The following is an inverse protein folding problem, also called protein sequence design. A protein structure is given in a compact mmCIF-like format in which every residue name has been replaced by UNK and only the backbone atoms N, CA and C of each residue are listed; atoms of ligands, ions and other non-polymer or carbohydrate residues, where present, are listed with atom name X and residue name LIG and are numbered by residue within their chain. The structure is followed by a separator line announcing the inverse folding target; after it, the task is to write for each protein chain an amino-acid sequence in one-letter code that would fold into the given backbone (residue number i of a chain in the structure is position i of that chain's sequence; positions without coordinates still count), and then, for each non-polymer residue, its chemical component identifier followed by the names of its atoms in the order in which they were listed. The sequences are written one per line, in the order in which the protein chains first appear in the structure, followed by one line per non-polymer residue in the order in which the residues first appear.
data_IF_899443056393
#
_entry.id   IF_899443056393
#
_cell.length_a   1.000
_cell.length_b   1.000
_cell.length_c   1.000
_cell.angle_alpha   90.00
_cell.angle_beta   90.00
_cell.angle_gamma   90.00
#
_symmetry.space_group_name_H-M   'P 1'
#
loop_
_entity.id
_entity.type
_entity.pdbx_description
1 polymer ?
#
# COMPACT_ATOMS: atom_id res chain seq x y z
N UNK A 1 -6.52 -4.03 20.98
CA UNK A 1 -4.55 -3.28 20.46
C UNK A 1 -4.73 -4.33 18.72
N UNK A 2 -4.42 -3.56 17.78
CA UNK A 2 -4.00 -4.48 16.60
C UNK A 2 -2.51 -5.04 16.41
N UNK A 3 -2.60 -5.98 16.09
CA UNK A 3 -0.94 -6.69 16.16
C UNK A 3 -0.65 -6.60 14.76
N UNK A 4 0.65 -6.39 14.53
CA UNK A 4 1.37 -6.40 13.23
C UNK A 4 1.13 -7.44 12.21
N UNK A 5 1.10 -9.19 13.05
CA UNK A 5 0.59 -10.05 12.05
C UNK A 5 -1.01 -9.35 11.42
N UNK A 6 -1.79 -9.59 12.33
CA UNK A 6 -3.25 -8.55 11.80
C UNK A 6 -2.87 -8.04 10.77
N UNK A 7 -2.34 -6.74 10.59
CA UNK A 7 -2.15 -5.69 9.87
C UNK A 7 -1.50 -6.40 8.68
N UNK A 8 -0.50 -7.38 8.73
CA UNK A 8 0.32 -7.78 7.39
C UNK A 8 -0.93 -8.94 6.70
N UNK A 9 -1.69 -9.95 7.44
CA UNK A 9 -2.86 -10.47 6.72
C UNK A 9 -3.61 -9.77 6.36
N UNK A 10 -3.84 -8.46 6.64
CA UNK A 10 -5.18 -8.20 6.08
C UNK A 10 -4.64 -6.49 5.11
N UNK A 11 -3.12 -7.06 4.62
CA UNK A 11 -2.58 -5.95 3.77
C UNK A 11 -3.13 -5.69 2.50
N UNK A 12 -4.33 -6.40 2.08
CA UNK A 12 -4.22 -6.29 0.51
C UNK A 12 -5.84 -5.47 0.57
N UNK A 13 -6.64 -5.37 1.73
CA UNK A 13 -8.01 -4.79 2.37
C UNK A 13 -6.94 -3.01 2.49
N UNK A 14 -6.55 -3.47 3.05
CA UNK A 14 -5.66 -1.76 3.31
C UNK A 14 -5.20 -0.96 2.05
N UNK A 15 -4.36 -1.74 1.22
CA UNK A 15 -4.19 -1.26 -0.37
C UNK A 15 -5.36 -1.09 -0.94
N UNK A 16 -6.20 -1.88 -1.12
CA UNK A 16 -7.41 -1.63 -2.02
C UNK A 16 -8.47 -0.09 -1.28
N UNK A 17 -8.23 0.26 -0.11
CA UNK A 17 -8.68 1.31 0.76
C UNK A 17 -8.02 2.42 -0.12
N UNK A 18 -6.46 2.34 -0.31
CA UNK A 18 -5.79 3.74 -0.31
C UNK A 18 -5.70 3.85 -2.03
N UNK A 19 -5.78 2.57 -2.93
CA UNK A 19 -5.19 2.42 -4.16
C UNK A 19 -6.39 1.67 -5.40
N UNK A 20 -7.71 1.58 -4.46
CA UNK A 20 -8.65 1.23 -5.46
C UNK A 20 -9.25 2.04 -6.43
N UNK A 21 -9.35 3.15 -6.48
CA UNK A 21 -9.42 4.24 -7.45
C UNK A 21 -8.65 4.35 -8.70
N UNK A 22 -7.47 3.51 -8.33
CA UNK A 22 -6.25 3.56 -9.71
C UNK A 22 -6.55 1.82 -10.12
N UNK A 23 -7.19 1.78 -9.97
CA UNK A 23 -7.65 0.29 -10.28
C UNK A 23 -9.34 -0.22 -11.00
N UNK A 24 -9.48 -0.95 -11.87
CA UNK A 24 -10.75 -1.17 -12.42
C UNK A 24 -11.43 -2.52 -11.05
N UNK A 25 -12.63 -1.66 -11.01
CA UNK A 25 -13.47 -2.43 -9.81
C UNK A 25 -13.11 -1.73 -8.51
N UNK A 26 -12.39 -0.98 -8.42
CA UNK A 26 -11.94 -0.51 -6.97
C UNK A 26 -11.23 -1.27 -6.23
N UNK A 27 -10.17 -2.37 -7.24
CA UNK A 27 -9.56 -3.39 -6.31
C UNK A 27 -8.17 -3.53 -7.10
N UNK A 28 -7.18 -3.32 -6.01
CA UNK A 28 -6.04 -3.45 -6.02
C UNK A 28 -5.57 -4.99 -7.31
N UNK A 29 -5.11 -4.80 -8.22
CA UNK A 29 -4.68 -6.05 -9.16
C UNK A 29 -2.96 -6.62 -8.90
N UNK A 30 -2.54 -7.38 -7.73
CA UNK A 30 -1.57 -7.25 -7.70
C UNK A 30 -0.32 -7.54 -9.03
N UNK A 31 0.49 -6.98 -9.18
CA UNK A 31 1.91 -6.98 -9.93
C UNK A 31 1.85 -5.95 -11.22
N UNK A 32 0.32 -5.46 -11.61
CA UNK A 32 0.18 -4.54 -12.01
C UNK A 32 0.56 -3.31 -11.69
N UNK A 33 1.15 -2.46 -12.34
CA UNK A 33 2.06 -0.85 -12.58
C UNK A 33 1.24 0.26 -12.83
N UNK A 34 0.63 0.93 -11.73
CA UNK A 34 0.04 2.18 -11.43
C UNK A 34 1.53 3.24 -11.59
N UNK A 35 0.89 4.75 -11.56
CA UNK A 35 1.74 5.75 -11.23
C UNK A 35 1.88 5.60 -9.41
N UNK A 36 2.75 6.13 -9.55
CA UNK A 36 3.79 6.25 -7.60
C UNK A 36 2.68 7.16 -7.17
N UNK A 37 2.24 5.91 -6.48
CA UNK A 37 0.44 7.42 -5.53
C UNK A 37 1.56 8.24 -4.54
N UNK A 38 2.49 8.25 -4.59
CA UNK A 38 2.99 9.47 -3.59
C UNK A 38 3.67 10.88 -4.21
N UNK A 39 3.73 10.67 -5.40
CA UNK A 39 3.74 11.80 -6.40
C UNK A 39 2.72 12.54 -6.87
N UNK A 40 3.07 14.14 -6.74
CA UNK A 40 1.82 14.69 -7.09
C UNK A 40 1.62 14.71 -8.81
N UNK A 41 2.06 14.44 -9.56
CA UNK A 41 2.17 14.08 -10.65
C UNK A 41 2.13 12.87 -11.39
N UNK A 42 1.40 12.64 -12.42
CA UNK A 42 1.02 11.11 -12.63
C UNK A 42 2.26 11.27 -14.18
N UNK A 43 2.89 9.86 -13.99
CA UNK A 43 4.18 9.45 -14.73
C UNK A 43 3.55 8.92 -15.64
N UNK A 44 4.40 9.49 -17.18
CA UNK A 44 4.31 8.43 -18.21
C UNK A 44 4.36 7.22 -18.41
N UNK A 45 5.34 6.74 -17.60
CA UNK A 45 5.78 5.19 -17.19
C UNK A 45 5.34 5.16 -16.18
N UNK A 46 4.12 3.78 -15.70
CA UNK A 46 3.56 3.66 -14.66
C UNK A 46 4.85 2.72 -13.68
N UNK A 47 5.75 3.24 -12.93
CA UNK A 47 6.46 1.87 -11.77
C UNK A 47 6.13 1.40 -10.88
N UNK A 48 4.94 2.03 -9.97
CA UNK A 48 4.51 1.08 -8.60
C UNK A 48 3.59 0.59 -9.34
N UNK A 49 3.53 -0.60 -8.28
CA UNK A 49 3.28 -2.09 -7.63
C UNK A 49 2.69 -2.51 -6.49
N UNK A 50 1.89 -2.93 -6.05
CA UNK A 50 1.48 -4.15 -5.12
C UNK A 50 1.54 -5.87 -5.32
N UNK A 51 2.45 -6.15 -4.77
CA UNK A 51 2.47 -7.93 -4.95
C UNK A 51 2.26 -8.37 -3.69
N UNK A 52 2.09 -10.02 -3.96
CA UNK A 52 1.88 -11.02 -2.81
C UNK A 52 3.37 -11.50 -2.52
N UNK A 53 3.91 -10.78 -1.18
CA UNK A 53 5.33 -11.66 -0.51
C UNK A 53 4.92 -13.06 -0.30
N UNK A 54 5.93 -13.62 0.11
CA UNK A 54 6.35 -14.92 0.24
C UNK A 54 5.76 -15.46 1.76
N UNK A 55 5.16 -14.57 2.52
CA UNK A 55 4.57 -14.96 3.84
C UNK A 55 2.83 -14.54 3.29
N UNK A 56 2.20 -14.49 2.57
CA UNK A 56 1.01 -14.22 2.31
C UNK A 56 0.75 -12.63 2.49
N UNK A 57 1.69 -11.77 3.00
CA UNK A 57 1.55 -10.11 2.71
C UNK A 57 1.76 -9.70 1.58
N UNK A 58 1.01 -8.26 1.28
CA UNK A 58 1.70 -7.86 0.09
C UNK A 58 1.77 -6.70 0.55
N UNK A 59 2.92 -6.69 -0.56
CA UNK A 59 4.41 -5.81 -0.21
C UNK A 59 3.95 -4.44 -1.80
N UNK A 60 4.63 -3.60 -1.64
CA UNK A 60 4.66 -2.61 -2.68
C UNK A 60 6.36 -2.50 -2.70
N UNK A 61 6.25 -2.12 -4.38
CA UNK A 61 7.68 -1.50 -5.26
C UNK A 61 7.14 -0.63 -5.39
N UNK A 62 8.34 0.33 -5.90
CA UNK A 62 8.56 1.06 -7.23
C UNK A 62 9.89 0.80 -7.90
N UNK A 63 9.31 0.62 -8.93
CA UNK A 63 10.73 0.08 -9.97
C UNK A 63 11.81 1.51 -10.64
N UNK A 64 10.74 3.02 -10.26
CA UNK A 64 11.30 3.86 -10.87
C UNK A 64 12.28 4.21 -9.70
N UNK A 65 11.58 4.23 -8.67
CA UNK A 65 12.81 4.78 -7.41
C UNK A 65 13.84 4.15 -6.83
N UNK A 66 13.66 2.44 -6.87
CA UNK A 66 13.65 1.19 -6.31
C UNK A 66 13.15 1.05 -5.29
N UNK A 67 11.67 1.77 -4.26
CA UNK A 67 11.56 1.89 -3.19
C UNK A 67 10.70 0.42 -3.17
N UNK A 68 10.88 0.06 -1.47
CA UNK A 68 10.14 -1.29 -1.55
C UNK A 68 9.59 -1.27 0.02
N UNK A 69 8.49 -1.88 0.41
CA UNK A 69 7.56 -1.68 1.73
C UNK A 69 6.79 -2.61 1.78
N UNK A 70 6.29 -2.65 3.19
CA UNK A 70 4.67 -3.09 3.78
C UNK A 70 3.78 -1.81 3.87
N UNK A 71 2.50 -2.74 4.20
CA UNK A 71 1.36 -1.87 3.90
C UNK A 71 1.66 -0.67 5.10
N UNK A 72 2.81 -1.49 6.04
CA UNK A 72 2.71 -0.28 7.42
C UNK A 72 3.40 1.58 6.67
N UNK A 73 4.82 0.90 6.11
CA UNK A 73 5.38 1.46 5.62
C UNK A 73 4.63 2.91 4.30
N UNK A 74 4.04 1.60 3.41
CA UNK A 74 2.95 2.63 2.78
C UNK A 74 2.04 3.89 3.51
N UNK A 75 1.06 3.29 4.42
CA UNK A 75 0.35 4.47 4.74
C UNK A 75 1.27 5.18 5.61
N UNK A 76 2.62 5.17 6.15
CA UNK A 76 3.22 6.04 6.78
C UNK A 76 2.96 7.25 5.57
N UNK A 77 3.71 6.65 4.45
CA UNK A 77 4.15 8.15 3.52
C UNK A 77 2.81 8.56 3.01
N UNK A 78 2.12 7.82 2.42
CA UNK A 78 0.43 8.34 2.27
C UNK A 78 0.18 9.38 3.13
N UNK A 79 0.05 9.15 4.62
CA UNK A 79 -0.74 10.19 5.66
C UNK A 79 0.46 11.10 5.75
N UNK A 80 1.54 10.83 5.25
CA UNK A 80 3.16 11.64 6.41
C UNK A 80 3.15 12.27 7.50
N UNK A 81 2.96 10.92 8.16
CA UNK A 81 3.05 10.55 9.56
C UNK A 81 4.17 9.47 10.47
N UNK A 82 3.59 8.76 11.45
CA UNK A 82 4.96 8.42 11.78
C UNK A 82 4.15 6.77 12.12
N UNK A 83 5.03 5.22 12.55
CA UNK A 83 4.36 4.39 12.59
C UNK A 83 3.21 3.78 13.68
N UNK A 84 3.69 4.77 14.59
CA UNK A 84 2.28 4.98 15.79
C UNK A 84 0.81 5.60 15.20
N UNK A 85 0.96 6.57 14.47
CA UNK A 85 -0.48 7.23 13.90
C UNK A 85 -0.65 6.34 12.76
N UNK A 86 0.15 5.58 12.29
CA UNK A 86 -0.28 4.57 10.73
C UNK A 86 -0.57 3.48 11.40
N UNK A 87 -0.19 2.40 12.66
CA UNK A 87 -1.02 1.84 13.28
C UNK A 87 -2.31 2.15 13.56
N UNK A 88 -2.83 3.35 14.31
CA UNK A 88 -4.06 3.84 14.21
C UNK A 88 -4.75 3.99 13.11
N UNK A 89 -4.31 4.29 12.30
CA UNK A 89 -4.99 4.85 11.10
C UNK A 89 -5.84 3.28 10.24
N UNK A 90 -4.77 2.51 10.34
CA UNK A 90 -4.89 1.25 9.95
C UNK A 90 -5.71 0.59 10.98
N UNK A 91 -5.62 0.48 11.95
CA UNK A 91 -6.91 0.02 12.86
C UNK A 91 -8.03 0.89 12.57
N UNK A 92 -8.95 1.68 11.88
CA UNK A 92 -9.78 2.02 11.64
C UNK A 92 -10.28 1.69 10.28
N UNK A 93 -9.64 1.26 9.51
CA UNK A 93 -9.29 0.60 8.07
C UNK A 93 -9.89 -0.86 8.21
N UNK A 94 -9.14 -1.49 9.34
CA UNK A 94 -10.13 -2.89 9.54
C UNK A 94 -10.75 -2.52 10.83
N UNK A 95 -11.60 -2.15 11.00
CA UNK A 95 -12.92 -2.12 12.32
C UNK A 95 -14.09 -2.50 11.17
#
# INVERSE_FOLDING_TARGET
MITKRKIMHNSLQIFDFYLGNKYPFGRVIPGKNISNPFLTTKQNTPSFNVFKGKDGDYLFKDYGTGEVGNVITFVIKMEKTNFQKAVEIISQILR
#
